data_IF_061181690578
#
_entry.id   IF_061181690578
#
_cell.length_a   1.000
_cell.length_b   1.000
_cell.length_c   1.000
_cell.angle_alpha   90.00
_cell.angle_beta   90.00
_cell.angle_gamma   90.00
#
_symmetry.space_group_name_H-M   'P 1'
#
loop_
_entity.id
_entity.type
_entity.pdbx_description
1 polymer ?
#
# COMPACT_ATOMS: atom_id res chain seq x y z
N UNK A 1 -22.56 33.38 -19.59
CA UNK A 1 -23.06 32.24 -18.72
C UNK A 1 -22.47 31.04 -19.25
N UNK A 2 -21.68 30.98 -19.74
CA UNK A 2 -20.71 29.79 -19.58
C UNK A 2 -19.22 29.60 -18.52
N UNK A 3 -19.27 30.90 -18.56
CA UNK A 3 -17.83 31.15 -17.21
C UNK A 3 -18.52 30.86 -15.58
N UNK A 4 -20.35 31.15 -15.33
CA UNK A 4 -20.54 31.32 -14.29
C UNK A 4 -20.84 30.04 -13.84
N UNK A 5 -20.95 29.04 -14.48
CA UNK A 5 -20.96 27.37 -14.30
C UNK A 5 -19.77 26.85 -14.19
N UNK A 6 -18.43 27.42 -14.63
CA UNK A 6 -17.42 27.16 -14.09
C UNK A 6 -16.57 27.71 -13.08
N UNK A 7 -17.22 29.04 -12.38
CA UNK A 7 -16.84 29.13 -11.13
C UNK A 7 -18.00 28.62 -9.92
N UNK A 8 -19.13 28.26 -10.82
CA UNK A 8 -19.62 27.26 -9.31
C UNK A 8 -19.14 26.02 -9.04
N UNK A 9 -18.71 25.56 -10.09
CA UNK A 9 -18.07 24.04 -10.38
C UNK A 9 -16.96 23.97 -8.85
N UNK A 10 -15.83 24.99 -8.72
CA UNK A 10 -14.45 25.23 -7.75
C UNK A 10 -15.35 25.46 -6.81
N UNK A 11 -16.39 26.12 -6.35
CA UNK A 11 -16.68 26.63 -5.40
C UNK A 11 -17.48 25.04 -4.30
N UNK A 12 -17.50 24.08 -5.14
CA UNK A 12 -17.68 22.60 -4.42
C UNK A 12 -16.31 21.98 -3.82
N UNK A 13 -15.19 22.07 -4.45
CA UNK A 13 -14.20 21.34 -4.34
C UNK A 13 -13.93 21.24 -2.91
N UNK A 14 -14.30 20.48 -1.88
CA UNK A 14 -14.21 20.49 -0.78
C UNK A 14 -13.00 19.55 -0.27
N UNK A 15 -11.84 20.41 0.57
CA UNK A 15 -10.78 19.77 1.06
C UNK A 15 -10.86 18.43 1.40
N UNK A 16 -10.42 17.62 1.02
CA UNK A 16 -9.55 16.47 2.08
C UNK A 16 -8.95 16.37 2.47
N UNK A 17 -9.38 16.64 4.17
CA UNK A 17 -7.95 16.91 5.09
C UNK A 17 -7.83 15.40 4.98
N UNK A 18 -7.00 15.00 4.94
CA UNK A 18 -6.22 13.22 5.19
C UNK A 18 -5.43 13.31 6.83
N UNK A 19 -6.30 13.46 7.39
CA UNK A 19 -5.78 13.48 8.71
C UNK A 19 -4.51 12.00 8.73
N UNK A 20 -3.35 12.61 9.05
CA UNK A 20 -2.22 11.92 8.90
C UNK A 20 -1.88 11.31 10.50
N UNK A 21 -2.77 10.98 11.65
CA UNK A 21 -2.52 10.81 12.72
C UNK A 21 -1.99 9.57 12.80
N UNK A 22 -0.45 9.25 12.39
CA UNK A 22 0.22 7.91 12.56
C UNK A 22 0.55 7.58 14.02
N UNK A 23 0.15 7.09 14.54
CA UNK A 23 -0.16 6.65 16.15
C UNK A 23 0.89 5.15 16.37
N UNK A 24 2.07 5.66 15.75
CA UNK A 24 3.05 4.15 15.60
C UNK A 24 2.67 3.55 16.93
N UNK A 25 2.03 2.45 17.58
CA UNK A 25 2.11 1.76 18.76
C UNK A 25 3.32 0.26 18.10
N UNK A 26 4.56 0.90 19.05
CA UNK A 26 4.97 -0.24 18.93
C UNK A 26 4.87 -1.50 19.17
N UNK A 27 4.70 -2.50 18.36
CA UNK A 27 3.75 -3.86 18.51
C UNK A 27 2.15 -3.84 18.08
N UNK A 28 1.82 -2.93 17.09
CA UNK A 28 0.82 -3.18 16.43
C UNK A 28 0.86 -4.32 15.42
N UNK A 29 0.12 -5.63 14.77
CA UNK A 29 0.58 -6.19 13.65
C UNK A 29 -0.33 -5.26 12.67
N UNK A 30 0.32 -4.53 12.13
CA UNK A 30 0.14 -4.04 10.73
C UNK A 30 -0.20 -4.31 9.64
N UNK A 31 -1.63 -4.11 9.02
CA UNK A 31 -2.09 -4.96 8.23
C UNK A 31 -0.97 -4.89 7.18
N UNK A 32 -0.97 -6.35 5.66
CA UNK A 32 -0.12 -6.42 5.02
C UNK A 32 -0.52 -5.31 3.70
N UNK A 33 -1.91 -4.56 3.56
CA UNK A 33 -1.78 -3.53 3.19
C UNK A 33 -0.99 -2.08 3.76
N UNK A 34 -1.62 -1.78 4.64
CA UNK A 34 -0.43 -0.72 5.72
C UNK A 34 0.88 -0.82 5.54
N UNK A 35 1.45 -2.37 5.50
CA UNK A 35 2.94 -2.81 5.58
C UNK A 35 2.97 -2.29 3.99
N UNK A 36 2.56 -2.73 3.18
CA UNK A 36 2.45 -2.58 1.32
C UNK A 36 2.70 -0.96 1.32
N UNK A 37 1.98 0.50 2.08
CA UNK A 37 2.09 1.24 1.94
C UNK A 37 3.44 2.16 2.34
N UNK A 38 3.79 1.34 3.91
CA UNK A 38 5.37 1.49 4.45
C UNK A 38 6.27 1.65 3.37
N UNK A 39 6.37 0.30 3.14
CA UNK A 39 7.31 -0.32 1.79
C UNK A 39 7.29 0.72 0.76
N UNK A 40 6.57 1.30 0.08
CA UNK A 40 6.14 1.72 -1.18
C UNK A 40 6.68 3.34 -0.61
N UNK A 41 6.22 4.07 0.28
CA UNK A 41 6.49 5.44 1.02
C UNK A 41 8.13 4.85 1.02
N UNK A 42 8.69 4.09 1.68
CA UNK A 42 10.10 4.20 2.01
C UNK A 42 10.89 3.93 0.47
N UNK A 43 10.41 3.33 -0.68
CA UNK A 43 10.92 2.51 -1.74
C UNK A 43 11.75 1.86 -1.68
N UNK A 44 11.50 1.27 -0.43
CA UNK A 44 12.98 -0.67 0.05
C UNK A 44 11.90 -1.05 0.41
N UNK A 45 12.61 -2.61 0.77
CA UNK A 45 12.00 -4.19 0.82
C UNK A 45 12.64 -3.62 2.56
N UNK A 46 11.56 -4.03 3.29
CA UNK A 46 11.50 -4.50 5.01
C UNK A 46 10.51 -5.36 4.84
N UNK A 47 10.92 -6.05 6.12
CA UNK A 47 9.97 -7.29 6.65
C UNK A 47 9.85 -6.81 7.89
N UNK A 48 8.36 -7.13 7.93
CA UNK A 48 7.92 -6.75 9.23
C UNK A 48 7.99 -8.23 10.37
N UNK A 49 8.32 -8.09 11.59
CA UNK A 49 7.74 -8.85 12.81
C UNK A 49 6.99 -8.86 13.17
N UNK A 50 5.83 -9.76 11.95
CA UNK A 50 4.44 -9.80 12.08
C UNK A 50 4.17 -11.30 13.03
N UNK A 51 5.14 -11.87 13.45
CA UNK A 51 4.97 -13.53 13.30
C UNK A 51 4.45 -14.66 12.63
N UNK A 52 3.97 -14.26 11.06
CA UNK A 52 3.96 -14.96 10.20
C UNK A 52 4.60 -14.78 9.12
N UNK A 53 4.49 -16.23 8.39
CA UNK A 53 5.22 -16.26 7.33
C UNK A 53 4.98 -14.95 6.08
N UNK A 54 5.95 -14.49 5.79
CA UNK A 54 5.63 -13.00 4.73
C UNK A 54 6.47 -13.52 3.77
N UNK A 55 5.99 -12.99 2.70
CA UNK A 55 6.17 -13.00 1.46
C UNK A 55 6.00 -11.19 0.73
N UNK A 56 7.42 -10.38 0.32
CA UNK A 56 7.70 -9.50 -0.78
C UNK A 56 8.03 -9.36 -1.22
N UNK A 57 7.20 -8.71 -2.67
CA UNK A 57 7.39 -8.64 -4.02
C UNK A 57 7.28 -7.46 -4.32
N UNK A 58 8.11 -7.16 -5.62
CA UNK A 58 8.15 -5.87 -6.13
C UNK A 58 7.63 -6.25 -7.98
N UNK A 59 7.01 -5.10 -8.51
CA UNK A 59 7.14 -5.42 -10.45
C UNK A 59 6.48 -4.13 -10.56
N UNK A 60 6.98 -4.69 -12.22
CA UNK A 60 6.11 -2.88 -12.72
C UNK A 60 4.74 -3.23 -12.84
N UNK A 61 3.89 -3.79 -12.58
CA UNK A 61 2.42 -4.26 -12.62
C UNK A 61 1.96 -4.44 -10.90
N UNK A 62 1.15 -4.48 -10.33
CA UNK A 62 0.26 -4.88 -9.01
C UNK A 62 0.00 -6.35 -9.42
N UNK A 63 -0.23 -7.34 -10.19
CA UNK A 63 0.34 -8.92 -10.17
C UNK A 63 1.03 -9.15 -10.20
N UNK A 64 2.36 -8.91 -10.76
CA UNK A 64 3.90 -9.11 -11.06
C UNK A 64 4.38 -8.84 -9.63
N UNK A 65 3.93 -7.29 -9.12
CA UNK A 65 4.45 -7.53 -7.50
C UNK A 65 3.94 -9.22 -6.69
N UNK A 66 2.78 -9.16 -6.88
CA UNK A 66 1.99 -10.15 -5.94
C UNK A 66 2.78 -11.64 -5.86
N UNK A 67 2.76 -12.13 -7.66
CA UNK A 67 3.53 -12.98 -8.35
C UNK A 67 4.62 -13.46 -7.38
N UNK A 68 5.29 -11.81 -7.43
CA UNK A 68 6.89 -12.20 -6.95
C UNK A 68 7.23 -12.30 -5.55
N UNK A 69 5.77 -12.18 -4.61
CA UNK A 69 6.06 -12.70 -3.52
C UNK A 69 6.58 -14.08 -2.95
N UNK A 70 7.59 -14.48 -2.20
CA UNK A 70 8.55 -15.48 -2.66
C UNK A 70 7.56 -16.99 -2.53
N UNK A 71 6.14 -17.02 -1.41
CA UNK A 71 5.38 -18.21 -1.03
C UNK A 71 4.40 -18.05 -1.97
N UNK A 72 3.84 -17.14 -2.83
CA UNK A 72 3.19 -16.84 -3.82
C UNK A 72 2.68 -18.35 -4.73
N UNK A 73 1.74 -19.44 -4.33
CA UNK A 73 1.02 -20.29 -5.07
C UNK A 73 1.63 -21.29 -4.13
N UNK A 74 2.52 -21.53 -3.18
CA UNK A 74 3.34 -22.36 -2.07
C UNK A 74 2.24 -22.63 -0.84
N UNK A 75 1.51 -21.65 -0.61
CA UNK A 75 1.10 -21.60 0.99
C UNK A 75 -0.53 -20.64 0.60
N UNK A 76 -1.03 -20.91 1.61
CA UNK A 76 -2.42 -20.45 2.16
C UNK A 76 -2.26 -18.57 2.59
N UNK A 77 -2.93 -17.91 1.34
CA UNK A 77 -2.93 -16.28 1.89
C UNK A 77 -4.58 -16.40 2.83
N UNK A 78 -3.60 -15.34 3.98
CA UNK A 78 -3.93 -14.90 4.92
C UNK A 78 -4.70 -13.78 4.67
N UNK A 79 -3.90 -12.75 4.49
CA UNK A 79 -3.78 -11.29 3.86
C UNK A 79 -2.78 -11.08 2.83
N UNK A 80 -3.25 -10.24 2.22
CA UNK A 80 -2.59 -9.41 1.18
C UNK A 80 -2.48 -7.98 0.60
N UNK A 81 -1.54 -7.04 0.46
CA UNK A 81 -1.51 -5.47 0.26
C UNK A 81 -1.10 -4.92 -0.88
N UNK A 82 -1.15 -4.39 -1.58
CA UNK A 82 0.00 -3.81 -2.83
C UNK A 82 -0.58 -2.48 -2.64
N UNK A 83 0.83 -2.06 -3.04
CA UNK A 83 1.12 -0.52 -3.04
C UNK A 83 1.81 0.14 -4.36
N UNK A 84 1.71 1.05 -4.92
CA UNK A 84 2.32 1.94 -5.82
C UNK A 84 3.49 2.68 -4.76
N UNK A 85 4.45 2.62 -5.12
CA UNK A 85 6.00 3.26 -4.89
C UNK A 85 5.90 4.91 -5.96
N UNK A 86 5.87 6.24 -5.54
CA UNK A 86 6.42 6.91 -7.04
C UNK A 86 7.85 6.91 -6.34
N UNK A 87 8.69 6.44 -5.09
CA UNK A 87 9.82 6.73 -5.02
C UNK A 87 10.38 5.73 -6.18
N UNK A 88 10.21 4.60 -5.82
CA UNK A 88 10.81 3.58 -6.42
C UNK A 88 10.09 3.56 -8.22
N UNK A 89 8.96 3.86 -8.01
CA UNK A 89 8.23 3.50 -9.59
C UNK A 89 7.91 2.32 -10.32
N UNK A 90 7.56 1.61 -9.23
CA UNK A 90 7.28 -0.14 -8.92
C UNK A 90 6.24 -0.19 -7.76
N UNK A 91 5.68 -1.06 -8.13
CA UNK A 91 4.78 -1.99 -7.10
C UNK A 91 5.37 -2.78 -5.86
N UNK A 92 5.10 -3.26 -4.84
CA UNK A 92 5.54 -3.55 -3.88
C UNK A 92 4.31 -4.57 -3.86
N UNK A 93 4.42 -5.32 -3.08
CA UNK A 93 3.20 -6.52 -2.37
C UNK A 93 4.03 -7.37 -1.63
N UNK A 94 2.88 -6.80 0.01
CA UNK A 94 3.11 -7.94 0.82
C UNK A 94 2.34 -9.07 0.83
N UNK A 95 2.29 -10.28 1.55
CA UNK A 95 1.54 -10.71 1.59
C UNK A 95 1.70 -11.89 2.74
N UNK A 96 0.62 -12.04 3.87
CA UNK A 96 1.04 -12.78 5.10
C UNK A 96 0.13 -14.38 4.19
N UNK A 97 1.29 -15.41 4.80
CA UNK A 97 0.70 -16.67 4.85
C UNK A 97 0.38 -17.49 6.22
N UNK A 98 0.02 -18.73 5.95
CA UNK A 98 -0.40 -19.68 6.91
C UNK A 98 0.34 -21.17 6.89
#
# INVERSE_FOLDING_TARGET
MRFVLLLAALAFASVANADTTVVARRGSVISAQDHAVVIARRGSLVHSSCGQYEGIGTGSTPEQARRNCCFFGKRVIVEEGVAYSPVARRWFAVIRYR
#
